data_IF_007222335160
#
_entry.id   IF_007222335160
#
_cell.length_a   1.000
_cell.length_b   1.000
_cell.length_c   1.000
_cell.angle_alpha   90.00
_cell.angle_beta   90.00
_cell.angle_gamma   90.00
#
_symmetry.space_group_name_H-M   'P 1'
#
loop_
_entity.id
_entity.type
_entity.pdbx_description
1 polymer ?
#
# COMPACT_ATOMS: atom_id res chain seq x y z
N UNK A 1 11.51 -9.05 -22.21
CA UNK A 1 11.66 -7.63 -22.05
C UNK A 1 13.34 -7.36 -22.20
N UNK A 2 13.79 -6.18 -21.64
CA UNK A 2 15.16 -5.76 -21.25
C UNK A 2 15.53 -6.02 -20.01
N UNK A 3 16.52 -6.47 -19.37
CA UNK A 3 16.69 -5.98 -17.84
C UNK A 3 17.04 -4.49 -17.70
N UNK A 4 17.08 -3.65 -18.81
CA UNK A 4 17.43 -2.06 -18.77
C UNK A 4 15.63 -1.90 -18.65
N UNK A 5 14.74 -2.61 -19.18
CA UNK A 5 12.99 -1.84 -18.78
C UNK A 5 12.93 -2.10 -16.81
N UNK A 6 13.08 -3.30 -16.42
CA UNK A 6 13.39 -3.70 -15.02
C UNK A 6 14.01 -2.71 -14.40
N UNK A 7 15.33 -2.54 -14.91
CA UNK A 7 16.06 -1.18 -13.72
C UNK A 7 15.44 -0.06 -14.10
N UNK A 8 14.87 -0.01 -15.11
CA UNK A 8 14.02 1.90 -15.43
C UNK A 8 13.21 1.80 -14.72
N UNK A 9 12.12 0.56 -14.40
CA UNK A 9 11.04 0.71 -13.19
C UNK A 9 11.61 0.75 -11.89
N UNK A 10 12.51 -0.45 -11.45
CA UNK A 10 13.12 -0.29 -10.05
C UNK A 10 13.53 1.62 -9.98
N UNK A 11 14.46 2.14 -10.40
CA UNK A 11 14.65 3.70 -10.27
C UNK A 11 13.26 4.46 -10.10
N UNK A 12 12.41 4.00 -11.25
CA UNK A 12 11.02 5.05 -11.11
C UNK A 12 10.01 4.76 -9.89
N UNK A 13 10.22 3.29 -9.25
CA UNK A 13 9.17 3.48 -7.84
C UNK A 13 9.75 3.27 -7.34
N UNK A 14 11.29 3.45 -6.82
CA UNK A 14 12.07 4.09 -5.43
C UNK A 14 11.83 5.27 -4.97
N UNK A 15 11.72 5.98 -6.60
CA UNK A 15 11.52 7.71 -6.38
C UNK A 15 9.77 8.23 -5.93
N UNK A 16 9.11 7.31 -6.43
CA UNK A 16 7.80 7.39 -5.87
C UNK A 16 7.77 6.99 -4.08
N UNK A 17 8.63 5.84 -4.24
CA UNK A 17 8.18 5.20 -2.33
C UNK A 17 8.65 6.51 -1.81
N UNK A 18 10.18 7.13 -2.31
CA UNK A 18 10.91 8.10 -0.80
C UNK A 18 10.01 9.49 -1.06
N UNK A 19 9.29 10.00 -2.56
CA UNK A 19 8.31 11.04 -2.44
C UNK A 19 7.41 11.08 -1.68
N UNK A 20 6.31 9.77 -1.52
CA UNK A 20 5.28 9.45 -1.07
C UNK A 20 5.81 9.01 0.34
N UNK A 21 7.38 9.46 1.19
CA UNK A 21 7.14 9.61 2.64
C UNK A 21 7.18 8.18 3.05
N UNK A 22 7.57 6.93 2.07
CA UNK A 22 8.12 5.69 2.30
C UNK A 22 9.46 4.92 1.64
N UNK A 23 10.25 5.76 2.84
CA UNK A 23 11.68 6.10 2.48
C UNK A 23 12.40 4.11 2.71
N UNK A 24 12.12 3.69 3.36
CA UNK A 24 12.51 2.22 3.88
C UNK A 24 12.21 1.35 1.94
N UNK A 25 10.90 1.55 1.80
CA UNK A 25 10.81 0.69 0.79
C UNK A 25 11.84 1.34 -0.80
N UNK A 26 11.42 2.89 -0.80
CA UNK A 26 12.48 3.45 -1.28
C UNK A 26 13.99 2.98 -1.27
N UNK A 27 14.31 2.76 -0.18
CA UNK A 27 15.78 2.73 -0.18
C UNK A 27 15.95 0.86 -0.61
N UNK A 28 15.01 0.25 -0.02
CA UNK A 28 15.12 -1.62 -0.72
C UNK A 28 15.29 -1.23 -2.04
N UNK A 29 14.33 -0.64 -2.43
CA UNK A 29 14.50 -0.74 -4.28
C UNK A 29 15.47 -0.59 -4.89
N UNK A 30 16.37 0.52 -4.93
CA UNK A 30 17.59 1.16 -4.98
C UNK A 30 18.26 -0.11 -4.72
N UNK A 31 18.47 -1.07 -3.54
CA UNK A 31 19.21 -1.83 -3.62
C UNK A 31 18.76 -3.03 -4.09
N UNK A 32 17.67 -3.45 -5.02
CA UNK A 32 17.05 -3.88 -5.71
C UNK A 32 18.00 -4.05 -7.58
N UNK A 33 17.83 -2.09 -7.75
CA UNK A 33 18.58 -2.17 -8.60
C UNK A 33 19.83 -2.51 -9.08
N UNK A 34 20.25 -1.73 -7.87
CA UNK A 34 21.70 -2.57 -7.90
C UNK A 34 22.36 -3.56 -8.10
N UNK A 35 21.62 -5.08 -7.23
CA UNK A 35 21.80 -6.03 -7.23
C UNK A 35 21.68 -6.77 -8.54
N UNK A 36 20.40 -6.30 -9.47
CA UNK A 36 20.42 -6.32 -10.50
C UNK A 36 20.83 -6.07 -11.76
N UNK A 37 21.48 -4.80 -11.15
CA UNK A 37 22.73 -4.53 -12.33
C UNK A 37 24.18 -5.70 -12.16
N UNK A 38 24.17 -5.89 -10.86
CA UNK A 38 25.52 -6.67 -10.64
C UNK A 38 25.31 -8.15 -10.71
N UNK A 39 24.06 -8.63 -11.39
CA UNK A 39 23.66 -10.01 -11.76
C UNK A 39 23.63 -10.66 -10.63
N UNK A 40 22.94 -10.45 -9.34
CA UNK A 40 23.20 -11.16 -8.08
C UNK A 40 21.60 -11.92 -8.20
N UNK A 41 20.93 -11.88 -6.67
CA UNK A 41 19.92 -12.84 -6.87
C UNK A 41 18.48 -12.15 -7.32
N UNK A 42 18.47 -10.64 -6.98
CA UNK A 42 17.59 -10.31 -8.08
C UNK A 42 17.13 -10.35 -9.25
N UNK A 43 18.58 -10.10 -10.08
CA UNK A 43 18.91 -11.28 -11.38
C UNK A 43 18.50 -12.15 -11.64
N UNK A 44 18.45 -13.04 -10.85
CA UNK A 44 17.86 -14.47 -10.95
C UNK A 44 16.70 -14.69 -10.94
N UNK A 45 15.65 -13.22 -10.27
CA UNK A 45 14.84 -13.64 -10.30
C UNK A 45 13.49 -12.89 -10.72
N UNK A 46 14.00 -11.99 -11.27
CA UNK A 46 13.49 -10.68 -12.24
C UNK A 46 14.08 -10.49 -13.46
N UNK A 47 15.33 -10.74 -14.03
CA UNK A 47 15.96 -10.30 -14.87
C UNK A 47 15.21 -10.79 -16.51
N UNK A 48 14.36 -11.77 -16.55
CA UNK A 48 14.31 -12.21 -18.02
C UNK A 48 12.67 -11.98 -17.68
N UNK A 49 11.74 -11.46 -16.87
CA UNK A 49 10.77 -11.02 -16.49
C UNK A 49 9.94 -10.92 -17.80
N UNK A 50 8.44 -11.67 -18.02
CA UNK A 50 7.63 -12.11 -19.38
C UNK A 50 7.31 -10.89 -20.12
N UNK A 51 6.56 -10.02 -18.89
CA UNK A 51 5.24 -8.94 -19.17
C UNK A 51 6.10 -7.58 -18.61
N UNK A 52 5.21 -6.59 -19.16
CA UNK A 52 5.86 -5.32 -18.68
C UNK A 52 6.27 -4.49 -17.30
N UNK A 53 7.20 -5.11 -16.71
CA UNK A 53 7.48 -4.59 -15.43
C UNK A 53 6.61 -3.42 -14.38
N UNK A 54 6.39 -2.47 -14.93
CA UNK A 54 6.00 -1.47 -14.19
C UNK A 54 4.40 -1.32 -14.50
N UNK A 55 3.79 -2.08 -15.28
CA UNK A 55 2.68 -2.30 -15.30
C UNK A 55 1.97 -3.35 -14.33
N UNK A 56 2.91 -4.28 -14.04
CA UNK A 56 2.91 -5.61 -13.23
C UNK A 56 3.96 -4.78 -11.90
N UNK A 57 3.91 -3.62 -11.32
CA UNK A 57 4.49 -3.44 -10.40
C UNK A 57 5.80 -3.77 -10.14
N UNK A 58 6.37 -4.69 -10.86
CA UNK A 58 7.54 -5.80 -10.37
C UNK A 58 8.38 -5.47 -9.29
N UNK A 59 8.74 -4.52 -9.08
CA UNK A 59 9.47 -3.51 -7.49
C UNK A 59 8.93 -3.92 -6.02
N UNK A 60 7.58 -3.85 -6.42
CA UNK A 60 6.68 -3.27 -5.09
C UNK A 60 6.55 -5.21 -4.93
N UNK A 61 6.64 -6.07 -6.09
CA UNK A 61 6.43 -7.96 -5.47
C UNK A 61 7.71 -8.24 -4.86
N UNK A 62 8.63 -7.44 -5.36
CA UNK A 62 10.14 -8.29 -4.35
C UNK A 62 9.62 -7.38 -3.05
N UNK A 63 10.09 -6.42 -2.82
CA UNK A 63 9.17 -5.38 -1.54
C UNK A 63 8.37 -6.16 -0.44
N UNK A 64 7.26 -6.83 -1.08
CA UNK A 64 6.32 -7.34 -0.65
C UNK A 64 6.12 -8.65 -0.19
N UNK A 65 7.47 -9.64 -1.11
CA UNK A 65 8.00 -10.79 -0.69
C UNK A 65 8.68 -10.78 0.97
N UNK A 66 9.72 -10.05 0.70
CA UNK A 66 10.48 -9.69 2.45
C UNK A 66 9.95 -9.27 3.29
N UNK A 67 8.69 -8.37 2.88
CA UNK A 67 7.46 -7.82 3.83
C UNK A 67 7.30 -8.87 4.95
N UNK A 68 6.56 -10.12 3.63
CA UNK A 68 5.75 -10.79 4.07
C UNK A 68 6.69 -12.11 4.84
N UNK A 69 7.63 -12.09 4.25
CA UNK A 69 8.82 -13.03 5.13
C UNK A 69 8.94 -12.80 6.87
N UNK A 70 9.00 -10.83 7.02
CA UNK A 70 9.10 -10.47 8.09
C UNK A 70 7.64 -10.76 8.62
N UNK A 71 6.75 -10.31 8.46
CA UNK A 71 5.40 -10.75 8.67
C UNK A 71 5.11 -12.27 9.25
N UNK A 72 5.79 -13.34 8.43
CA UNK A 72 5.67 -14.65 8.66
C UNK A 72 6.50 -15.09 9.64
N UNK A 73 7.41 -14.61 9.81
CA UNK A 73 8.69 -14.49 10.46
C UNK A 73 9.69 -15.92 9.96
N UNK A 74 9.39 -15.97 8.60
CA UNK A 74 10.31 -16.82 7.94
C UNK A 74 12.07 -16.73 7.77
N UNK A 75 12.04 -15.28 8.64
CA UNK A 75 13.86 -15.43 8.74
C UNK A 75 13.41 -14.14 10.19
N UNK A 76 14.10 -14.74 11.46
CA UNK A 76 14.23 -13.85 12.13
C UNK A 76 14.79 -12.44 12.43
N UNK A 77 15.92 -12.55 11.41
CA UNK A 77 16.63 -11.60 11.15
C UNK A 77 15.62 -9.88 10.19
N UNK A 78 15.51 -10.74 9.67
CA UNK A 78 14.35 -9.52 8.85
C UNK A 78 13.32 -9.40 9.90
N UNK A 79 12.80 -9.93 10.34
CA UNK A 79 11.53 -9.53 11.51
C UNK A 79 12.16 -8.97 12.05
N UNK A 80 13.47 -8.84 12.80
CA UNK A 80 13.68 -7.96 13.75
C UNK A 80 14.48 -7.04 12.68
N UNK A 81 14.56 -6.64 11.50
CA UNK A 81 15.19 -5.49 11.08
C UNK A 81 13.93 -4.34 10.30
N UNK A 82 13.23 -5.08 10.01
CA UNK A 82 11.85 -4.65 9.01
C UNK A 82 11.34 -3.29 10.17
N UNK A 83 10.59 -2.32 10.01
CA UNK A 83 9.72 -1.42 10.56
C UNK A 83 8.46 -2.40 10.69
N UNK A 84 7.45 -2.12 11.76
CA UNK A 84 7.45 -1.44 12.49
C UNK A 84 8.68 -1.67 13.90
N UNK A 85 8.99 -3.06 13.78
CA UNK A 85 10.08 -3.75 14.72
C UNK A 85 11.18 -3.30 14.91
N UNK A 86 11.55 -2.61 13.81
CA UNK A 86 12.81 -1.45 14.23
C UNK A 86 12.71 0.03 13.36
N UNK A 87 12.08 0.49 14.40
CA UNK A 87 11.77 1.99 14.25
C UNK A 87 13.51 3.21 13.67
N UNK A 88 14.49 2.54 13.73
CA UNK A 88 16.08 3.21 13.40
C UNK A 88 16.57 2.20 12.52
N UNK A 89 16.41 1.64 11.37
CA UNK A 89 16.07 0.33 10.20
C UNK A 89 17.67 1.55 9.70
N UNK A 90 18.67 0.79 9.28
CA UNK A 90 19.30 1.29 8.23
C UNK A 90 19.71 0.39 7.15
N UNK A 91 19.69 0.99 5.74
CA UNK A 91 19.29 0.10 4.57
C UNK A 91 20.56 -0.81 4.32
N UNK A 92 21.90 -0.12 5.19
CA UNK A 92 23.01 -0.88 5.24
C UNK A 92 23.02 -2.59 5.99
N UNK A 93 22.59 -2.09 7.05
CA UNK A 93 21.52 -3.64 7.58
C UNK A 93 21.19 -4.43 7.59
N UNK A 94 19.54 -3.54 6.43
CA UNK A 94 18.90 -4.42 6.24
C UNK A 94 19.08 -5.67 5.25
N UNK A 95 19.81 -4.73 3.74
CA UNK A 95 20.64 -5.35 2.70
C UNK A 95 20.73 -6.70 2.38
N UNK A 96 21.99 -7.15 3.45
CA UNK A 96 23.02 -7.83 3.20
C UNK A 96 21.82 -9.52 3.66
N UNK A 97 21.45 -8.66 4.60
CA UNK A 97 19.63 -10.31 5.01
C UNK A 97 19.03 -9.97 4.28
N UNK A 98 18.50 -9.38 3.46
CA UNK A 98 17.11 -9.08 2.46
C UNK A 98 17.93 -10.13 1.32
N UNK A 99 18.80 -9.53 0.75
CA UNK A 99 19.80 -10.10 -0.16
C UNK A 99 19.85 -11.49 -0.02
N UNK A 100 20.51 -12.17 1.18
CA UNK A 100 20.52 -13.73 1.92
C UNK A 100 19.22 -14.46 1.53
N UNK A 101 18.67 -14.19 1.98
CA UNK A 101 16.71 -14.21 1.58
C UNK A 101 16.71 -14.74 0.32
N UNK A 102 16.86 -13.45 -0.09
CA UNK A 102 16.58 -13.79 -1.50
C UNK A 102 17.38 -14.97 -2.55
N UNK A 103 18.17 -15.12 -1.98
CA UNK A 103 19.41 -15.79 -3.16
C UNK A 103 18.78 -17.37 -2.24
N UNK A 104 18.66 -17.58 -0.93
CA UNK A 104 18.11 -18.97 -0.18
C UNK A 104 16.48 -19.16 -0.90
N UNK A 105 16.03 -18.23 -0.25
CA UNK A 105 14.56 -18.47 -0.45
C UNK A 105 14.06 -18.60 -1.88
N UNK A 106 14.45 -18.50 -2.89
CA UNK A 106 14.38 -18.33 -4.39
C UNK A 106 13.24 -18.84 -5.15
N UNK A 107 12.70 -20.15 -4.68
CA UNK A 107 11.25 -20.24 -5.26
C UNK A 107 10.13 -19.89 -4.35
N UNK A 108 10.19 -19.56 -3.18
CA UNK A 108 8.91 -19.35 -2.54
C UNK A 108 9.13 -17.84 -3.19
N UNK A 109 10.43 -16.69 -2.85
CA UNK A 109 9.95 -15.64 -3.62
C UNK A 109 9.40 -15.75 -4.68
N UNK A 110 9.72 -16.37 -6.01
CA UNK A 110 9.23 -16.48 -7.31
C UNK A 110 8.05 -16.79 -7.43
N UNK A 111 7.44 -17.58 -6.35
CA UNK A 111 6.20 -17.79 -6.39
C UNK A 111 5.15 -16.50 -5.96
N UNK A 112 5.82 -16.20 -4.90
CA UNK A 112 5.13 -14.84 -4.07
C UNK A 112 4.82 -13.66 -5.15
N UNK A 113 6.01 -13.70 -6.08
CA UNK A 113 6.02 -12.03 -7.06
C UNK A 113 5.24 -13.09 -7.91
N UNK A 114 4.61 -13.61 -8.52
CA UNK A 114 3.32 -14.27 -9.70
C UNK A 114 2.41 -13.27 -9.45
N UNK A 115 1.48 -12.96 -8.43
CA UNK A 115 0.36 -12.42 -7.71
C UNK A 115 0.56 -10.77 -7.75
N UNK A 116 -0.49 -9.73 -8.25
CA UNK A 116 0.10 -8.50 -8.43
C UNK A 116 -0.19 -7.76 -6.82
N UNK A 117 0.27 -6.45 -6.86
CA UNK A 117 -0.06 -5.44 -5.63
C UNK A 117 -1.99 -5.26 -5.54
N UNK A 118 -2.40 -5.49 -4.85
CA UNK A 118 -3.80 -5.01 -5.06
C UNK A 118 -4.30 -3.89 -3.87
N UNK A 119 -4.15 -2.59 -4.20
CA UNK A 119 -4.20 -1.62 -3.40
C UNK A 119 -5.74 -0.93 -2.78
N UNK A 120 -5.94 -1.19 -1.69
CA UNK A 120 -7.26 -0.67 -0.72
C UNK A 120 -7.08 1.05 -0.77
N UNK A 121 -5.91 1.44 -0.62
CA UNK A 121 -5.66 2.83 -0.21
C UNK A 121 -7.21 3.42 0.58
N UNK A 122 -7.15 3.26 2.15
CA UNK A 122 -8.10 3.36 2.82
C UNK A 122 -8.66 5.00 2.87
N UNK A 123 -7.22 5.82 2.92
CA UNK A 123 -7.63 6.99 3.05
C UNK A 123 -8.10 7.86 1.92
N UNK A 124 -7.97 7.42 0.48
CA UNK A 124 -8.94 7.70 -0.44
C UNK A 124 -10.10 7.69 -0.08
N UNK A 125 -10.81 7.46 0.84
CA UNK A 125 -12.45 7.22 1.33
C UNK A 125 -13.12 8.65 1.96
N UNK A 126 -12.19 9.50 2.60
CA UNK A 126 -12.13 11.14 2.74
C UNK A 126 -12.83 11.83 1.65
N UNK A 127 -12.29 11.55 -0.37
CA UNK A 127 -12.68 12.31 -1.20
C UNK A 127 -14.07 11.36 -1.28
N UNK A 128 -14.34 10.33 -1.38
CA UNK A 128 -15.19 9.36 -1.49
C UNK A 128 -16.78 10.75 -0.67
N UNK A 129 -16.13 10.36 0.83
CA UNK A 129 -17.26 10.64 1.58
C UNK A 129 -17.63 12.34 1.41
N UNK A 130 -16.77 12.75 1.19
CA UNK A 130 -17.16 14.38 0.23
C UNK A 130 -17.97 14.68 -0.84
N UNK A 131 -17.69 13.77 -1.74
CA UNK A 131 -18.44 13.73 -3.08
C UNK A 131 -19.96 13.06 -2.63
N UNK A 132 -20.07 11.98 -1.98
CA UNK A 132 -21.27 11.25 -1.57
C UNK A 132 -21.99 12.18 -0.79
N UNK A 133 -21.92 12.98 -0.18
CA UNK A 133 -22.31 13.87 0.96
C UNK A 133 -22.50 15.12 0.06
N UNK A 134 -21.73 15.36 -0.84
CA UNK A 134 -22.50 16.76 -1.85
C UNK A 134 -23.29 16.44 -2.85
N UNK A 135 -22.89 14.99 -3.10
CA UNK A 135 -24.18 14.47 -4.19
C UNK A 135 -25.72 13.98 -3.44
N UNK A 136 -25.59 13.38 -2.38
CA UNK A 136 -26.70 13.43 -1.31
C UNK A 136 -27.39 14.83 -1.00
N UNK A 137 -27.14 15.62 -0.46
CA UNK A 137 -27.56 17.28 -0.17
C UNK A 137 -28.99 17.44 -1.47
N UNK A 138 -28.57 16.80 -2.59
CA UNK A 138 -29.14 17.25 -4.68
C UNK A 138 -29.80 16.10 -4.23
N UNK A 139 -29.55 14.82 -4.17
CA UNK A 139 -29.89 13.40 -4.27
C UNK A 139 -31.28 13.41 -3.64
N UNK A 140 -31.46 13.35 -2.31
CA UNK A 140 -32.92 13.15 -1.17
C UNK A 140 -33.47 11.55 -1.31
N UNK A 141 -32.98 11.06 -2.19
CA UNK A 141 -33.22 9.11 -1.85
C UNK A 141 -32.05 8.30 -1.60
N UNK A 142 -32.60 6.85 -1.24
CA UNK A 142 -31.39 6.05 -1.04
C UNK A 142 -30.75 5.64 -2.57
N UNK A 143 -28.86 5.69 -2.29
CA UNK A 143 -28.06 5.42 -2.94
C UNK A 143 -27.43 4.10 -3.31
N UNK A 144 -27.07 3.38 -4.21
CA UNK A 144 -26.73 2.31 -4.49
C UNK A 144 -25.37 2.55 -5.35
N UNK A 145 -24.97 1.51 -4.86
CA UNK A 145 -22.88 1.82 -5.01
C UNK A 145 -22.52 0.31 -5.44
N UNK A 146 -21.68 0.33 -6.74
CA UNK A 146 -20.71 -0.55 -7.32
C UNK A 146 -19.23 0.14 -7.56
N UNK A 147 -18.24 -0.97 -6.55
CA UNK A 147 -16.83 -0.24 -6.58
C UNK A 147 -16.50 -1.07 -7.66
N UNK A 148 -15.74 -0.76 -9.09
CA UNK A 148 -15.08 -1.70 -9.88
C UNK A 148 -13.54 -1.26 -9.72
N UNK A 149 -12.69 -2.48 -9.65
CA UNK A 149 -11.38 -2.55 -8.94
C UNK A 149 -11.35 -2.68 -7.34
N UNK A 150 -12.42 -3.50 -6.98
CA UNK A 150 -12.52 -3.28 -5.71
C UNK A 150 -11.83 -3.90 -4.51
N UNK A 151 -10.33 -4.24 -5.38
CA UNK A 151 -10.13 -5.59 -4.61
C UNK A 151 -10.64 -6.37 -3.27
N UNK A 152 -10.51 -5.92 -1.81
CA UNK A 152 -11.13 -6.53 -0.88
C UNK A 152 -12.49 -5.50 -0.07
N UNK A 153 -12.71 -4.87 -0.91
CA UNK A 153 -13.99 -4.14 -1.27
C UNK A 153 -13.92 -3.04 0.18
N UNK A 154 -12.35 -2.58 0.73
CA UNK A 154 -12.69 -1.68 1.70
C UNK A 154 -13.05 -0.27 2.33
N UNK A 155 -12.88 0.59 0.62
CA UNK A 155 -13.61 1.84 0.30
C UNK A 155 -14.92 1.58 -0.05
N UNK A 156 -15.61 0.66 -0.36
CA UNK A 156 -17.34 0.39 0.03
C UNK A 156 -17.42 0.65 1.71
N UNK A 157 -16.75 1.29 2.55
CA UNK A 157 -16.90 1.06 3.64
C UNK A 157 -16.69 2.72 4.00
N UNK A 158 -16.91 3.86 3.17
CA UNK A 158 -16.39 4.91 3.36
C UNK A 158 -16.98 5.13 4.53
N UNK A 159 -19.00 5.51 4.35
CA UNK A 159 -19.77 6.27 5.30
C UNK A 159 -19.31 5.79 7.01
N UNK A 160 -18.92 4.37 7.09
CA UNK A 160 -18.69 3.82 8.37
C UNK A 160 -17.11 4.12 9.22
N UNK A 161 -16.35 5.03 8.31
CA UNK A 161 -15.53 5.62 9.06
C UNK A 161 -15.42 6.28 9.78
N UNK A 162 -14.38 7.04 10.84
CA UNK A 162 -14.30 7.90 11.41
C UNK A 162 -13.30 9.32 10.47
N UNK A 163 -13.63 10.33 10.34
CA UNK A 163 -12.80 11.26 9.82
C UNK A 163 -12.23 11.99 10.90
N UNK A 164 -11.18 12.88 10.00
CA UNK A 164 -10.75 13.96 11.60
C UNK A 164 -9.67 15.19 10.21
N UNK A 165 -9.95 15.69 10.44
CA UNK A 165 -8.81 17.69 9.57
C UNK A 165 -8.45 18.21 10.91
N UNK A 166 -8.25 18.80 9.79
CA UNK A 166 -7.84 20.23 10.98
C UNK A 166 -9.11 21.11 11.32
N UNK A 167 -10.07 21.05 10.57
CA UNK A 167 -10.84 22.07 10.68
C UNK A 167 -12.31 21.45 10.96
N UNK A 168 -12.43 19.96 10.47
CA UNK A 168 -14.30 19.13 10.64
C UNK A 168 -13.42 17.57 11.36
N UNK A 169 -14.75 17.42 11.83
CA UNK A 169 -14.60 15.53 11.54
C UNK A 169 -15.91 14.87 11.65
N UNK A 170 -16.28 13.82 11.11
CA UNK A 170 -17.03 13.03 10.53
C UNK A 170 -17.38 11.55 10.76
N UNK A 171 -18.39 11.31 11.14
CA UNK A 171 -18.41 9.97 11.30
C UNK A 171 -19.23 9.30 12.87
N UNK A 172 -19.06 8.10 13.47
CA UNK A 172 -19.34 7.63 14.23
C UNK A 172 -18.08 6.90 15.03
N UNK A 173 -17.84 6.25 15.96
CA UNK A 173 -16.76 6.06 17.15
C UNK A 173 -16.55 4.42 15.51
N UNK A 174 -14.87 4.80 15.23
CA UNK A 174 -14.69 3.44 14.42
C UNK A 174 -13.58 3.33 14.99
N UNK A 175 -13.05 2.23 14.81
CA UNK A 175 -11.49 1.65 14.50
C UNK A 175 -11.17 2.11 13.13
N UNK A 176 -11.57 2.29 12.02
CA UNK A 176 -10.62 2.88 11.24
C UNK A 176 -11.05 4.31 10.99
N UNK A 177 -9.52 5.17 11.74
CA UNK A 177 -9.45 6.69 11.76
C UNK A 177 -8.69 6.97 10.30
N UNK A 178 -9.44 7.82 10.01
CA UNK A 178 -8.83 8.72 8.72
C UNK A 178 -8.62 9.80 9.29
N UNK A 179 -7.21 10.32 9.62
CA UNK A 179 -6.83 11.30 9.86
C UNK A 179 -5.82 12.05 8.89
N UNK A 180 -6.17 13.47 7.98
CA UNK A 180 -5.35 13.92 6.94
C UNK A 180 -5.54 15.80 6.83
N UNK A 181 -5.11 16.29 6.25
CA UNK A 181 -5.04 17.58 6.29
C UNK A 181 -6.07 17.71 4.66
N UNK A 182 -6.98 18.82 4.74
CA UNK A 182 -7.79 18.97 3.95
C UNK A 182 -7.74 20.87 4.09
N UNK A 183 -7.96 20.95 2.45
CA UNK A 183 -7.83 22.31 2.15
C UNK A 183 -9.03 22.71 1.41
N UNK A 184 -9.82 22.97 2.08
CA UNK A 184 -11.19 23.09 1.27
C UNK A 184 -12.58 23.49 2.16
N UNK A 185 -13.58 23.82 2.02
CA UNK A 185 -14.61 24.01 2.92
C UNK A 185 -14.79 22.46 3.69
N UNK A 186 -16.12 22.01 4.14
CA UNK A 186 -16.17 20.99 4.70
C UNK A 186 -17.24 20.53 3.81
N UNK A 187 -17.20 19.26 3.87
CA UNK A 187 -18.75 18.50 3.23
C UNK A 187 -20.02 18.86 3.84
N UNK A 188 -21.55 19.03 2.98
CA UNK A 188 -22.40 18.91 3.83
C UNK A 188 -22.72 18.26 4.70
N UNK A 189 -22.43 18.50 5.93
CA UNK A 189 -22.78 17.21 6.40
C UNK A 189 -24.30 17.51 7.28
N UNK A 190 -25.30 17.91 6.69
CA UNK A 190 -26.16 18.25 7.57
C UNK A 190 -27.20 17.25 5.69
N UNK A 191 -26.45 16.93 4.86
CA UNK A 191 -27.11 15.65 3.92
C UNK A 191 -27.48 14.48 4.13
N UNK A 192 -28.85 13.93 3.90
CA UNK A 192 -29.07 12.75 4.49
C UNK A 192 -28.77 11.40 3.92
N UNK A 193 -27.77 11.25 4.27
CA UNK A 193 -26.84 9.56 3.63
C UNK A 193 -27.92 8.82 4.06
N UNK A 194 -28.12 7.80 2.88
CA UNK A 194 -28.88 6.59 3.06
C UNK A 194 -28.62 5.39 1.82
N UNK A 195 -27.39 4.87 2.13
CA UNK A 195 -26.97 3.84 1.08
C UNK A 195 -27.84 2.10 1.44
N UNK A 196 -28.35 1.96 0.30
CA UNK A 196 -29.54 0.65 0.28
C UNK A 196 -28.31 -0.35 -0.54
N UNK A 197 -27.74 -0.26 -1.34
CA UNK A 197 -26.68 -1.83 -1.78
C UNK A 197 -25.91 -1.37 -1.72
N UNK A 198 -24.50 -2.37 -1.44
CA UNK A 198 -23.19 -2.05 -2.11
C UNK A 198 -22.67 -3.12 -2.90
N UNK A 199 -22.18 -2.96 -3.94
CA UNK A 199 -21.36 -4.13 -4.59
C UNK A 199 -20.00 -4.14 -4.81
N UNK A 200 -19.32 -4.94 -5.43
CA UNK A 200 -17.71 -4.61 -5.71
C UNK A 200 -17.88 -5.65 -6.87
N UNK A 201 -16.95 -5.12 -7.73
CA UNK A 201 -16.04 -5.88 -8.85
C UNK A 201 -14.89 -6.01 -9.38
N UNK A 202 -14.17 -6.95 -9.06
CA UNK A 202 -13.04 -7.07 -9.17
C UNK A 202 -12.47 -8.34 -10.33
N UNK A 203 -11.28 -8.44 -11.07
CA UNK A 203 -10.44 -9.47 -11.49
C UNK A 203 -10.74 -10.52 -10.37
N UNK A 204 -9.65 -10.11 -9.53
CA UNK A 204 -8.88 -11.27 -8.49
C UNK A 204 -9.63 -10.74 -7.18
N UNK A 205 -10.95 -10.52 -6.90
CA UNK A 205 -11.21 -10.22 -5.93
C UNK A 205 -10.38 -11.23 -4.28
N UNK A 206 -10.47 -10.10 -3.29
CA UNK A 206 -9.47 -10.81 -1.85
C UNK A 206 -10.68 -10.76 -1.06
N UNK A 207 -10.64 -11.99 -0.28
CA UNK A 207 -11.33 -12.74 0.89
C UNK A 207 -10.66 -11.98 2.41
N UNK A 208 -11.02 -10.83 3.29
CA UNK A 208 -10.66 -10.69 4.55
C UNK A 208 -10.29 -11.21 5.63
N UNK A 209 -11.85 -12.45 5.30
CA UNK A 209 -11.74 -13.91 5.99
C UNK A 209 -10.68 -14.66 6.27
N UNK A 210 -9.82 -14.89 5.28
CA UNK A 210 -8.37 -15.40 4.73
C UNK A 210 -7.41 -15.30 5.18
N UNK A 211 -6.97 -15.49 6.21
CA UNK A 211 -5.22 -14.66 6.76
C UNK A 211 -4.53 -15.17 5.75
N UNK A 212 -4.38 -15.95 4.92
CA UNK A 212 -2.93 -16.15 3.82
C UNK A 212 -3.63 -14.29 2.71
N UNK A 213 -4.55 -13.99 2.83
CA UNK A 213 -5.16 -12.79 1.61
C UNK A 213 -4.96 -12.02 2.60
N UNK A 214 -5.32 -11.17 3.90
CA UNK A 214 -4.68 -10.31 4.73
C UNK A 214 -3.43 -9.88 4.61
N UNK A 215 -2.29 -10.81 5.07
CA UNK A 215 -1.34 -11.62 4.87
C UNK A 215 -1.00 -10.06 3.58
N UNK A 216 -1.11 -10.69 2.37
CA UNK A 216 -0.48 -10.38 1.23
C UNK A 216 -1.11 -8.56 0.84
N UNK A 217 -2.22 -8.89 1.84
CA UNK A 217 -2.63 -7.12 1.90
C UNK A 217 -1.44 -6.36 2.48
N UNK A 218 -1.16 -6.81 3.99
CA UNK A 218 -0.23 -6.29 4.70
C UNK A 218 0.95 -6.17 3.72
N UNK A 219 1.69 -7.11 3.33
CA UNK A 219 2.71 -7.06 2.73
C UNK A 219 3.01 -6.24 1.52
N UNK A 220 1.84 -5.54 0.87
CA UNK A 220 2.22 -4.47 -0.08
C UNK A 220 2.01 -3.25 0.66
N UNK A 221 2.09 -3.08 2.21
CA UNK A 221 1.90 -1.81 2.77
C UNK A 221 3.54 -1.24 2.67
N UNK A 222 3.27 0.14 1.80
CA UNK A 222 4.73 0.44 2.18
C UNK A 222 5.11 0.78 3.64
N UNK A 223 6.38 0.29 3.67
CA UNK A 223 7.14 0.59 4.88
C UNK A 223 8.14 2.02 5.16
N UNK A 224 8.45 2.03 6.32
CA UNK A 224 9.00 3.53 6.76
C UNK A 224 8.38 4.42 6.56
N UNK A 225 7.27 4.60 6.43
CA UNK A 225 6.35 5.88 6.81
C UNK A 225 6.50 6.76 7.82
N UNK A 226 7.11 7.85 7.40
CA UNK A 226 7.20 8.57 8.77
C UNK A 226 6.47 9.76 9.06
N UNK A 227 5.19 9.01 8.99
CA UNK A 227 4.09 9.67 9.13
C UNK A 227 3.47 8.85 10.09
N UNK A 228 3.93 9.73 11.70
CA UNK A 228 2.82 9.33 12.53
C UNK A 228 1.53 10.79 12.79
N UNK A 229 0.77 10.30 13.04
CA UNK A 229 -0.17 11.53 13.71
C UNK A 229 0.21 12.03 14.09
N UNK A 230 0.76 13.77 13.53
CA UNK A 230 0.88 14.60 14.73
C UNK A 230 1.01 15.81 13.94
N UNK A 231 0.29 16.88 14.47
CA UNK A 231 0.43 18.43 15.26
C UNK A 231 1.59 19.00 14.24
N UNK A 232 0.98 19.68 13.15
CA UNK A 232 1.86 20.47 12.11
C UNK A 232 2.04 21.73 13.60
N UNK A 233 3.10 22.03 14.24
CA UNK A 233 3.63 23.09 14.56
C UNK A 233 4.03 23.99 13.08
N UNK A 234 3.52 25.03 13.06
CA UNK A 234 3.44 26.10 12.20
C UNK A 234 4.67 26.48 12.58
N UNK A 235 5.91 26.43 11.36
CA UNK A 235 7.14 27.63 11.66
C UNK A 235 6.42 29.15 10.76
N UNK A 236 6.64 30.07 11.70
CA UNK A 236 6.20 31.78 11.44
C UNK A 236 6.85 32.68 9.67
#
# INVERSE_FOLDING_TARGET
MSTEDVLSHFNEQAGFCESYGSPFTGQLIRRFADDLAGGGPVAALVGDWPTNPRADALALRLAGALHAAALEKRDEALDRLYPPANAHWRMEDVWPVARAFLARERDWVAAFIQSAPQTNEVRRSIALLAGFLTFAKSWGRPIDMLEIGASAGLNLNWDRFWYRTQSWSWGADSPVKIDTDWSGPPPPFDARLAIRHRAACDLNPLDIGDPAQRLRLRAYIWLGSTRAPRALRRRR
#
